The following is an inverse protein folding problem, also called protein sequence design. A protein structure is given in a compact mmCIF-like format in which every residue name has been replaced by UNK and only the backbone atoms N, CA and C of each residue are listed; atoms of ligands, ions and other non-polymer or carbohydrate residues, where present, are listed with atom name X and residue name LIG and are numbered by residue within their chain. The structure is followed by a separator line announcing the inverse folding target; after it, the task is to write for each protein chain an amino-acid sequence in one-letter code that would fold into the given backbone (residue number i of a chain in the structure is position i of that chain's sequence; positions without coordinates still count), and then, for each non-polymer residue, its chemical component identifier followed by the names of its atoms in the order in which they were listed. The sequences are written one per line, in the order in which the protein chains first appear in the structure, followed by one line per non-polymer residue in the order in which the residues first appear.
data_IF_659232049837
#
_entry.id   IF_659232049837
#
_cell.length_a   1.000
_cell.length_b   1.000
_cell.length_c   1.000
_cell.angle_alpha   90.00
_cell.angle_beta   90.00
_cell.angle_gamma   90.00
#
_symmetry.space_group_name_H-M   'P 1'
#
loop_
_entity.id
_entity.type
_entity.pdbx_description
1 polymer ?
#
# COMPACT_ATOMS: atom_id res chain seq x y z
N UNK A 1 -15.68 1.34 20.92
CA UNK A 1 -14.88 0.33 20.18
C UNK A 1 -14.42 0.97 18.80
N UNK A 2 -13.04 1.33 18.71
CA UNK A 2 -12.04 1.64 17.48
C UNK A 2 -12.92 1.58 16.27
N UNK A 3 -12.88 2.31 15.41
CA UNK A 3 -12.97 2.00 14.01
C UNK A 3 -12.41 0.78 13.05
N UNK A 4 -12.80 0.09 12.60
CA UNK A 4 -12.18 -1.19 12.13
C UNK A 4 -12.19 -0.57 10.64
N UNK A 5 -10.90 -0.16 10.09
CA UNK A 5 -10.99 -0.12 8.71
C UNK A 5 -10.46 -1.57 7.71
N UNK A 6 -10.63 -1.72 6.22
CA UNK A 6 -10.13 -2.88 5.75
C UNK A 6 -8.94 -2.21 4.81
N UNK A 7 -7.87 -2.91 5.13
CA UNK A 7 -6.58 -3.01 4.71
C UNK A 7 -6.12 -3.86 3.50
N UNK A 8 -5.61 -3.26 2.78
CA UNK A 8 -4.70 -3.72 1.50
C UNK A 8 -3.32 -4.21 1.43
N UNK A 9 -2.77 -5.08 1.56
CA UNK A 9 -1.27 -5.13 1.32
C UNK A 9 -0.80 -6.23 0.28
N UNK A 10 -0.54 -5.39 -1.10
CA UNK A 10 -0.01 -5.87 -2.30
C UNK A 10 1.50 -6.44 -1.47
N UNK A 11 1.69 -7.49 -2.86
CA UNK A 11 2.61 -8.95 -2.55
C UNK A 11 3.51 -9.19 -3.64
N UNK A 12 4.30 -9.71 -4.02
CA UNK A 12 4.84 -10.19 -5.19
C UNK A 12 3.75 -11.61 -5.24
N UNK A 13 3.36 -12.06 -6.49
CA UNK A 13 3.17 -13.20 -6.73
C UNK A 13 3.90 -14.23 -6.11
N UNK A 14 3.09 -15.16 -5.83
CA UNK A 14 3.39 -16.79 -4.91
C UNK A 14 4.24 -16.27 -3.41
N UNK A 15 4.19 -15.01 -2.94
CA UNK A 15 4.88 -14.66 -1.41
C UNK A 15 3.27 -14.44 -0.79
N UNK A 16 2.32 -14.63 -1.16
CA UNK A 16 0.99 -14.16 -0.05
C UNK A 16 0.75 -15.37 0.99
N UNK A 17 1.54 -16.24 1.34
CA UNK A 17 1.96 -16.79 1.96
C UNK A 17 2.67 -16.76 3.21
N UNK A 18 3.91 -15.74 3.28
CA UNK A 18 4.69 -15.35 3.74
C UNK A 18 4.12 -14.14 4.26
N UNK A 19 3.77 -13.58 3.36
CA UNK A 19 2.67 -11.97 4.07
C UNK A 19 1.50 -12.35 5.29
N UNK A 20 0.93 -13.20 4.60
CA UNK A 20 0.03 -13.84 5.53
C UNK A 20 0.35 -14.19 6.95
N UNK A 21 1.77 -14.77 7.02
CA UNK A 21 2.42 -15.02 8.11
C UNK A 21 2.86 -14.17 9.00
N UNK A 22 3.35 -12.97 8.35
CA UNK A 22 3.49 -11.65 8.86
C UNK A 22 2.27 -11.07 9.73
N UNK A 23 0.86 -10.82 8.89
CA UNK A 23 -0.14 -10.39 9.54
C UNK A 23 -0.39 -10.94 10.62
N UNK A 24 -0.79 -12.19 10.28
CA UNK A 24 -1.04 -12.80 11.65
C UNK A 24 0.07 -12.83 12.99
N UNK A 25 1.01 -12.46 12.65
CA UNK A 25 2.25 -12.34 13.65
C UNK A 25 1.84 -10.86 14.68
N UNK A 26 1.40 -9.82 13.92
CA UNK A 26 1.31 -8.50 13.97
C UNK A 26 -0.38 -8.43 14.66
N UNK A 27 -1.44 -9.29 14.59
CA UNK A 27 -2.73 -9.39 14.76
C UNK A 27 -3.77 -9.19 14.34
N UNK A 28 -3.32 -9.32 13.11
CA UNK A 28 -4.55 -8.82 11.98
C UNK A 28 -5.51 -9.72 11.94
N UNK A 29 -6.79 -9.18 11.65
CA UNK A 29 -7.89 -9.91 11.42
C UNK A 29 -8.49 -10.28 10.57
N UNK A 30 -9.58 -11.20 10.49
CA UNK A 30 -10.10 -11.25 8.79
C UNK A 30 -9.23 -11.31 8.03
N UNK A 31 -8.01 -11.72 7.85
CA UNK A 31 -6.96 -12.02 6.40
C UNK A 31 -7.80 -12.84 5.50
N UNK A 32 -7.38 -12.27 4.23
CA UNK A 32 -8.11 -13.02 3.26
C UNK A 32 -6.61 -12.90 1.74
N UNK A 33 -6.91 -13.74 1.00
CA UNK A 33 -5.48 -14.59 0.50
C UNK A 33 -6.07 -14.06 -0.63
N UNK A 34 -5.64 -13.07 -1.57
CA UNK A 34 -6.26 -13.26 -3.66
C UNK A 34 -4.98 -12.92 -3.99
N UNK A 35 -4.46 -12.89 -5.46
CA UNK A 35 -3.01 -13.27 -6.20
C UNK A 35 -2.53 -12.16 -6.21
N UNK A 36 -1.29 -11.91 -5.66
CA UNK A 36 -0.38 -10.66 -5.36
C UNK A 36 -1.33 -10.20 -4.66
N UNK A 37 -2.29 -10.07 -3.30
CA UNK A 37 -2.51 -8.88 -2.15
C UNK A 37 -3.13 -10.13 -1.23
N UNK A 38 -2.93 -9.20 0.13
CA UNK A 38 -4.15 -9.36 0.95
C UNK A 38 -4.68 -8.67 1.63
N UNK A 39 -5.84 -8.88 1.59
CA UNK A 39 -6.84 -7.65 2.53
C UNK A 39 -7.31 -8.25 4.06
N UNK A 40 -7.15 -7.36 4.85
CA UNK A 40 -7.27 -7.87 6.61
C UNK A 40 -8.04 -6.30 7.38
N UNK A 41 -8.24 -6.40 8.03
CA UNK A 41 -8.69 -5.87 8.89
C UNK A 41 -8.06 -4.95 10.41
N UNK A 42 -8.02 -4.05 10.97
CA UNK A 42 -7.47 -3.19 12.01
C UNK A 42 -8.02 -1.72 12.18
N UNK A 43 -7.96 -1.71 13.54
CA UNK A 43 -7.68 -0.22 13.64
C UNK A 43 -6.32 0.61 13.10
N UNK A 44 -6.64 2.10 13.85
CA UNK A 44 -5.21 2.87 13.20
C UNK A 44 -3.74 2.58 14.06
N UNK A 45 -3.84 1.95 15.21
CA UNK A 45 -2.96 0.96 15.22
C UNK A 45 -2.41 -0.35 14.66
N UNK A 46 -3.32 -0.85 14.06
CA UNK A 46 -3.23 -2.09 12.89
C UNK A 46 -2.33 -1.39 11.55
N UNK A 47 -2.86 0.48 11.17
CA UNK A 47 -2.10 0.69 10.31
C UNK A 47 -0.35 1.02 10.64
N UNK A 48 -0.32 1.43 11.96
CA UNK A 48 1.11 1.42 12.45
C UNK A 48 1.93 -0.08 12.37
N UNK A 49 1.04 -0.61 13.15
CA UNK A 49 1.95 -2.09 13.36
C UNK A 49 2.33 -2.74 11.78
N UNK A 50 1.46 -2.53 11.04
CA UNK A 50 1.90 -2.85 9.45
C UNK A 50 2.59 -2.41 9.31
N UNK A 51 2.68 -0.74 9.05
CA UNK A 51 3.70 0.13 8.36
C UNK A 51 4.86 -0.45 8.94
N UNK A 52 5.18 -1.02 10.17
CA UNK A 52 6.20 -0.59 11.04
C UNK A 52 6.71 -2.12 10.23
N UNK A 53 6.35 -3.04 10.71
CA UNK A 53 6.50 -4.54 10.79
C UNK A 53 6.83 -5.70 9.68
N UNK A 54 5.77 -5.29 8.56
CA UNK A 54 5.57 -5.86 7.10
C UNK A 54 6.96 -6.33 6.55
N UNK A 55 6.83 -7.28 6.37
CA UNK A 55 9.10 -6.82 5.53
C UNK A 55 8.92 -7.12 4.00
N UNK A 56 7.79 -8.26 3.82
CA UNK A 56 7.67 -8.83 2.28
C UNK A 56 5.90 -8.40 1.63
N UNK A 57 5.54 -7.38 2.16
CA UNK A 57 4.47 -6.76 1.07
C UNK A 57 5.09 -5.00 0.55
N UNK A 58 4.34 -4.58 -0.11
CA UNK A 58 5.10 -3.60 -0.76
C UNK A 58 4.15 -2.17 -0.02
N UNK A 59 3.08 -2.25 -0.32
CA UNK A 59 2.74 -1.12 0.95
C UNK A 59 1.89 -1.71 1.62
N UNK A 60 0.75 -0.49 2.36
CA UNK A 60 -0.49 -0.39 3.21
C UNK A 60 -1.19 0.25 2.80
N UNK A 61 -2.45 -0.42 2.24
CA UNK A 61 -3.40 0.20 1.91
C UNK A 61 -5.00 0.59 2.42
N UNK A 62 -5.07 1.92 3.01
CA UNK A 62 -7.05 1.83 3.38
C UNK A 62 -7.66 1.53 2.36
N UNK A 63 -8.74 0.65 2.19
CA UNK A 63 -9.79 0.68 1.08
C UNK A 63 -10.68 1.63 2.15
N UNK A 64 -11.35 2.52 0.80
CA UNK A 64 -11.97 3.60 1.02
C UNK A 64 -13.46 3.09 0.36
N UNK A 65 -13.63 2.21 -0.47
CA UNK A 65 -14.98 2.13 -1.15
C UNK A 65 -14.42 0.73 -2.31
N UNK A 66 -15.45 -0.26 -2.54
CA UNK A 66 -15.61 -0.92 -3.78
C UNK A 66 -16.95 -0.73 -4.33
N UNK A 67 -17.05 -1.08 -5.30
CA UNK A 67 -18.32 -0.36 -6.58
C UNK A 67 -18.36 -0.92 -7.86
N UNK A 68 -19.26 -1.30 -8.82
CA UNK A 68 -18.96 -1.49 -9.85
C UNK A 68 -18.89 0.41 -10.96
N UNK A 69 -17.97 -0.23 -11.75
CA UNK A 69 -17.70 1.55 -12.21
C UNK A 69 -17.15 0.77 -13.86
N UNK A 70 -18.36 0.71 -14.99
CA UNK A 70 -17.97 0.99 -16.24
C UNK A 70 -18.14 2.04 -17.29
N UNK A 71 -18.75 3.02 -16.51
CA UNK A 71 -18.68 3.93 -17.44
C UNK A 71 -18.05 5.39 -16.47
N UNK A 72 -17.49 6.34 -16.91
CA UNK A 72 -17.25 7.82 -16.21
C UNK A 72 -17.79 8.41 -15.26
N UNK A 73 -19.15 8.48 -15.35
CA UNK A 73 -19.99 9.05 -14.32
C UNK A 73 -19.91 7.63 -13.15
N UNK A 74 -20.30 6.63 -13.40
CA UNK A 74 -20.04 5.67 -12.48
C UNK A 74 -19.20 5.70 -11.04
N UNK A 75 -17.76 5.55 -12.28
CA UNK A 75 -16.44 6.15 -11.18
C UNK A 75 -16.55 7.27 -10.80
N UNK A 76 -16.86 8.58 -11.10
CA UNK A 76 -17.12 9.64 -10.35
C UNK A 76 -18.23 9.70 -9.25
N UNK A 77 -19.40 9.12 -9.80
CA UNK A 77 -20.28 8.94 -8.42
C UNK A 77 -19.74 8.47 -7.18
N UNK A 78 -18.99 6.97 -7.55
CA UNK A 78 -18.94 6.18 -6.63
C UNK A 78 -17.71 6.65 -5.59
N UNK A 79 -16.73 7.71 -6.45
CA UNK A 79 -15.76 8.04 -5.27
C UNK A 79 -16.39 9.37 -4.66
N UNK A 80 -17.40 10.42 -5.42
CA UNK A 80 -17.96 11.51 -5.01
C UNK A 80 -18.23 11.14 -3.58
N UNK A 81 -19.66 10.00 -3.27
CA UNK A 81 -20.02 9.32 -2.03
C UNK A 81 -19.51 8.91 -1.23
N UNK A 82 -17.60 8.86 -1.27
CA UNK A 82 -16.58 8.84 -0.50
C UNK A 82 -16.91 9.94 0.49
N UNK A 83 -16.57 9.93 1.80
CA UNK A 83 -16.84 11.06 2.65
C UNK A 83 -15.16 11.50 2.74
N UNK A 84 -14.62 12.29 1.72
CA UNK A 84 -13.04 12.66 1.95
C UNK A 84 -12.66 13.69 3.07
N UNK A 85 -13.78 14.49 3.25
CA UNK A 85 -13.61 15.58 4.27
C UNK A 85 -13.24 14.55 5.89
N UNK A 86 -13.34 13.78 5.95
CA UNK A 86 -13.06 12.58 6.97
C UNK A 86 -11.65 12.40 6.71
N UNK A 87 -11.02 12.03 5.63
CA UNK A 87 -9.99 11.64 5.75
C UNK A 87 -8.58 12.64 5.00
N UNK A 88 -9.02 13.71 4.50
CA UNK A 88 -8.39 14.67 3.73
C UNK A 88 -8.32 16.01 4.37
N UNK A 89 -7.71 16.93 5.04
CA UNK A 89 -7.72 18.10 5.55
C UNK A 89 -7.83 19.06 4.50
N UNK A 90 -8.35 20.29 4.39
CA UNK A 90 -8.71 21.10 2.92
C UNK A 90 -7.57 21.68 2.53
N UNK A 91 -6.39 21.29 2.74
CA UNK A 91 -5.08 21.93 2.37
C UNK A 91 -4.60 20.72 1.90
N UNK A 92 -4.79 19.84 1.46
CA UNK A 92 -4.27 18.35 1.52
C UNK A 92 -4.02 18.71 0.30
N UNK A 93 -2.51 17.57 -0.34
CA UNK A 93 -2.32 17.39 -1.78
C UNK A 93 -2.61 15.83 -1.96
N UNK A 94 -3.11 15.54 -3.17
CA UNK A 94 -3.79 14.11 -3.32
C UNK A 94 -3.64 13.76 -4.49
N UNK A 95 -2.36 13.29 -4.87
CA UNK A 95 -2.13 13.20 -6.32
C UNK A 95 -2.77 11.48 -6.57
N UNK A 96 -3.38 11.22 -7.88
CA UNK A 96 -4.34 10.18 -8.10
C UNK A 96 -3.76 8.53 -8.68
N UNK A 97 -3.11 7.79 -8.66
CA UNK A 97 -2.70 6.86 -8.94
C UNK A 97 -3.48 5.47 -9.15
N UNK A 98 -3.06 4.40 -10.49
CA UNK A 98 -4.12 3.57 -10.38
C UNK A 98 -4.09 2.88 -11.51
N UNK A 99 -4.24 1.80 -11.76
CA UNK A 99 -4.38 0.87 -12.81
C UNK A 99 -5.85 0.23 -13.27
N UNK A 100 -5.72 0.04 -14.60
CA UNK A 100 -6.95 -0.62 -14.95
C UNK A 100 -7.02 -2.19 -15.75
N UNK A 101 -7.30 -2.94 -15.46
CA UNK A 101 -7.36 -4.37 -16.32
C UNK A 101 -8.74 -4.77 -16.55
N UNK A 102 -9.19 -5.36 -17.61
CA UNK A 102 -9.91 -6.74 -18.07
C UNK A 102 -10.86 -5.25 -18.05
N UNK A 103 -11.30 -3.94 -18.04
CA UNK A 103 -12.47 -3.71 -18.09
C UNK A 103 -12.04 -2.27 -18.90
N UNK A 104 -13.71 -2.08 -19.08
CA UNK A 104 -14.40 -0.45 -20.28
C UNK A 104 -13.79 0.29 -20.11
N UNK A 105 -13.04 1.07 -18.75
CA UNK A 105 -12.18 2.46 -18.78
C UNK A 105 -11.20 2.01 -18.71
N UNK A 106 -10.14 2.09 -19.65
CA UNK A 106 -9.19 1.26 -20.07
C UNK A 106 -7.75 2.35 -19.85
N UNK A 107 -8.42 4.35 -20.23
CA UNK A 107 -7.66 4.86 -20.08
C UNK A 107 -7.53 5.41 -18.48
N UNK A 108 -5.98 4.99 -18.20
CA UNK A 108 -5.79 5.19 -16.95
C UNK A 108 -5.61 7.00 -16.67
N UNK A 109 -5.12 7.66 -17.42
CA UNK A 109 -5.14 9.20 -17.25
C UNK A 109 -6.28 9.84 -17.12
N UNK A 110 -7.20 9.61 -17.78
CA UNK A 110 -9.04 9.95 -17.99
C UNK A 110 -9.20 9.14 -16.48
N UNK A 111 -9.09 8.21 -15.78
CA UNK A 111 -9.78 7.58 -14.69
C UNK A 111 -9.15 8.69 -13.86
N UNK A 112 -7.60 8.90 -13.72
CA UNK A 112 -7.06 9.68 -13.02
C UNK A 112 -7.87 11.21 -12.36
N UNK A 113 -8.07 11.86 -13.80
CA UNK A 113 -8.61 13.29 -13.92
C UNK A 113 -10.20 12.80 -13.24
N UNK A 114 -10.78 11.89 -14.17
CA UNK A 114 -12.03 11.87 -13.26
C UNK A 114 -12.41 11.75 -11.17
N UNK A 115 -10.99 10.38 -10.96
CA UNK A 115 -11.46 10.85 -9.59
C UNK A 115 -10.70 12.19 -9.05
N UNK A 116 -10.11 12.48 -9.49
CA UNK A 116 -9.23 13.98 -8.66
C UNK A 116 -10.46 15.13 -9.02
N UNK A 117 -11.50 14.65 -10.07
CA UNK A 117 -12.77 16.04 -10.15
C UNK A 117 -13.52 15.71 -8.88
N UNK A 118 -13.70 14.08 -9.00
CA UNK A 118 -14.76 13.85 -8.00
C UNK A 118 -14.43 14.38 -6.45
N UNK A 119 -13.56 14.21 -6.32
CA UNK A 119 -12.36 14.35 -4.90
C UNK A 119 -12.51 15.93 -4.72
N UNK A 120 -12.35 16.83 -5.70
CA UNK A 120 -11.99 18.01 -5.83
C UNK A 120 -13.06 18.67 -5.24
N UNK A 121 -14.53 17.91 -6.12
CA UNK A 121 -16.46 18.60 -6.05
C UNK A 121 -16.83 18.09 -4.43
N UNK A 122 -16.53 16.85 -4.30
CA UNK A 122 -17.20 16.36 -2.63
C UNK A 122 -16.27 17.62 -1.48
N UNK A 123 -14.69 18.05 -1.50
CA UNK A 123 -14.26 18.69 -0.50
C UNK A 123 -14.43 20.58 -0.99
N UNK A 124 -15.01 20.80 -1.36
CA UNK A 124 -14.88 22.06 -1.97
C UNK A 124 -16.54 22.23 -1.88
N UNK A 125 -17.87 21.47 -1.77
CA UNK A 125 -18.85 21.16 -1.13
C UNK A 125 -19.30 21.23 0.40
N UNK A 126 -17.94 20.22 0.51
CA UNK A 126 -17.93 19.86 2.08
C UNK A 126 -17.35 21.12 2.88
N UNK A 127 -16.27 21.80 2.40
CA UNK A 127 -15.60 22.67 3.31
C UNK A 127 -16.00 24.08 2.68
N UNK A 128 -17.10 24.43 2.06
CA UNK A 128 -17.55 25.67 1.71
C UNK A 128 -16.48 26.48 0.85
N UNK A 129 -15.60 26.01 -0.03
CA UNK A 129 -14.63 26.95 -0.64
C UNK A 129 -14.78 26.77 -2.58
N UNK A 130 -13.83 27.78 -3.27
CA UNK A 130 -14.23 27.11 -4.30
C UNK A 130 -12.73 27.26 -5.06
N UNK A 131 -11.88 26.96 -3.70
CA UNK A 131 -10.22 26.83 -4.17
C UNK A 131 -9.75 25.81 -2.88
N UNK A 132 -9.14 25.05 -3.45
CA UNK A 132 -8.46 23.86 -2.86
C UNK A 132 -6.74 24.27 -3.12
N UNK A 133 -5.52 24.67 -1.72
CA UNK A 133 -4.61 25.61 -2.20
C UNK A 133 -3.90 24.26 -2.27
N UNK A 134 -3.94 22.88 -2.14
CA UNK A 134 -2.67 21.60 -2.42
C UNK A 134 -1.62 21.62 -1.52
N UNK A 135 -1.65 22.97 -0.55
CA UNK A 135 -0.44 23.37 -0.09
C UNK A 135 0.42 22.25 1.10
N UNK A 136 -0.75 21.76 1.88
CA UNK A 136 -0.62 20.65 2.89
C UNK A 136 0.31 19.07 2.42
N UNK A 137 0.09 18.25 3.18
CA UNK A 137 0.63 16.73 3.69
C UNK A 137 0.28 16.52 2.34
N UNK A 138 0.76 15.39 1.74
CA UNK A 138 0.46 14.91 0.59
C UNK A 138 -0.20 13.36 0.84
N UNK A 139 -1.44 13.12 0.53
CA UNK A 139 -2.23 12.01 0.57
C UNK A 139 -2.48 11.22 -0.45
N UNK A 140 -1.57 10.04 -1.20
CA UNK A 140 -1.54 9.45 -1.99
C UNK A 140 -2.96 8.29 -2.40
N UNK A 141 -4.04 9.15 -3.44
CA UNK A 141 -5.43 8.19 -3.91
C UNK A 141 -4.60 7.35 -4.77
N UNK A 142 -5.45 6.25 -4.21
CA UNK A 142 -4.89 4.92 -5.33
C UNK A 142 -6.23 4.37 -5.97
N UNK A 143 -6.13 3.99 -7.29
CA UNK A 143 -7.44 3.28 -7.57
C UNK A 143 -6.65 2.09 -8.21
N UNK A 144 -7.84 0.93 -8.11
CA UNK A 144 -7.85 -0.33 -9.36
C UNK A 144 -9.27 -0.73 -9.58
N UNK A 145 -9.30 -0.55 -11.20
CA UNK A 145 -10.20 -0.55 -12.13
C UNK A 145 -10.27 -2.44 -12.09
N UNK A 146 -10.83 -3.50 -11.97
CA UNK A 146 -10.92 -4.80 -12.39
C UNK A 146 -12.05 -5.59 -12.87
N UNK A 147 -11.82 -5.98 -13.68
CA UNK A 147 -13.84 -6.39 -14.63
C UNK A 147 -14.37 -5.29 -14.21
N UNK A 148 -14.62 -4.42 -14.65
CA UNK A 148 -15.36 -3.23 -14.28
C UNK A 148 -16.11 -2.93 -12.53
N UNK A 149 -15.42 -3.55 -11.83
CA UNK A 149 -14.78 -3.14 -10.14
C UNK A 149 -14.00 -2.13 -10.19
N UNK A 150 -14.11 -0.73 -9.48
CA UNK A 150 -13.23 0.03 -8.53
C UNK A 150 -13.19 -0.51 -7.20
N UNK A 151 -11.93 -0.34 -6.99
CA UNK A 151 -11.44 0.06 -5.21
C UNK A 151 -10.94 1.86 -5.15
N UNK A 152 -11.07 2.32 -4.26
CA UNK A 152 -10.62 3.06 -4.00
C UNK A 152 -10.20 3.44 -2.64
N UNK A 153 -8.62 3.32 -2.79
CA UNK A 153 -7.56 3.22 -1.37
C UNK A 153 -7.28 4.64 -1.27
N UNK A 154 -6.30 4.59 -0.05
CA UNK A 154 -5.83 5.85 0.69
C UNK A 154 -4.06 5.22 0.98
N UNK A 155 -2.90 5.92 -0.05
CA UNK A 155 -1.84 5.27 0.69
C UNK A 155 -1.08 5.73 2.31
N UNK A 156 -1.56 4.41 2.60
CA UNK A 156 -0.74 4.52 4.23
C UNK A 156 0.53 4.99 4.43
N UNK A 157 1.22 4.06 3.39
CA UNK A 157 2.76 4.02 3.34
C UNK A 157 3.68 4.91 3.13
N UNK A 158 3.47 5.96 2.54
CA UNK A 158 4.16 6.59 1.34
C UNK A 158 5.18 6.88 0.81
N UNK A 159 6.47 6.67 1.19
CA UNK A 159 7.24 5.58 0.41
C UNK A 159 7.46 4.40 0.67
N UNK A 160 7.49 3.42 -0.49
CA UNK A 160 7.15 1.65 -0.30
C UNK A 160 8.19 1.70 0.51
N UNK A 161 7.20 -0.08 1.07
CA UNK A 161 7.48 -0.65 2.37
C UNK A 161 9.34 -0.81 1.89
N UNK A 162 9.78 -1.37 0.40
CA UNK A 162 10.73 -1.86 0.33
C UNK A 162 12.12 -0.69 0.17
N UNK A 163 12.05 0.80 0.80
CA UNK A 163 13.01 1.24 1.18
C UNK A 163 12.93 1.52 2.37
N UNK A 164 14.17 0.92 3.14
CA UNK A 164 14.53 0.60 4.57
C UNK A 164 15.08 1.71 5.21
N UNK A 165 15.47 2.53 4.36
CA UNK A 165 16.59 3.52 4.78
C UNK A 165 18.00 3.16 4.88
N UNK A 166 18.76 2.02 4.84
CA UNK A 166 19.72 1.33 5.31
C UNK A 166 20.89 1.58 3.55
N UNK A 167 19.69 1.76 2.61
CA UNK A 167 20.80 1.65 1.52
C UNK A 167 21.19 3.47 1.29
N UNK A 168 22.54 3.51 1.27
CA UNK A 168 23.27 4.54 1.23
C UNK A 168 24.14 4.84 -0.37
N UNK A 169 24.59 3.87 -0.97
CA UNK A 169 24.76 3.69 -2.08
C UNK A 169 23.76 3.38 -3.30
N UNK A 170 22.93 3.73 -4.56
CA UNK A 170 22.62 3.10 -5.39
C UNK A 170 23.58 2.40 -6.42
N UNK A 171 23.50 0.79 -5.87
CA UNK A 171 24.25 -0.27 -7.30
C UNK A 171 23.34 0.18 -8.52
N UNK A 172 23.88 -0.27 -9.90
CA UNK A 172 22.44 -0.50 -10.71
C UNK A 172 21.44 -1.84 -10.34
N UNK A 173 20.45 -1.71 -10.65
CA UNK A 173 19.55 -2.81 -10.39
C UNK A 173 19.65 -3.76 -9.11
N UNK A 174 19.62 -3.06 -7.73
CA UNK A 174 19.51 -4.53 -7.02
C UNK A 174 18.50 -5.35 -6.91
N UNK A 175 18.28 -6.36 -6.09
CA UNK A 175 17.05 -6.79 -5.78
C UNK A 175 16.30 -5.74 -5.15
N UNK A 176 14.87 -5.76 -4.36
CA UNK A 176 14.04 -4.99 -3.72
C UNK A 176 14.27 -5.76 -2.31
N UNK A 177 14.25 -4.75 -1.37
CA UNK A 177 13.95 -5.29 -0.36
C UNK A 177 12.93 -6.42 0.20
N UNK A 178 11.98 -5.98 -0.05
CA UNK A 178 10.87 -7.00 -0.16
C UNK A 178 11.11 -8.22 -0.65
N UNK A 179 11.15 -8.07 -2.10
CA UNK A 179 11.28 -9.34 -2.29
C UNK A 179 12.98 -10.46 -1.60
N UNK A 180 13.88 -9.42 -1.26
CA UNK A 180 15.06 -10.19 -0.69
C UNK A 180 14.81 -10.88 0.88
N UNK A 181 13.72 -10.10 1.29
CA UNK A 181 13.01 -10.54 2.89
C UNK A 181 12.31 -11.56 2.41
N UNK A 182 11.61 -11.79 1.42
CA UNK A 182 10.39 -12.88 0.88
C UNK A 182 11.63 -14.24 0.98
N UNK A 183 12.51 -13.76 0.08
CA UNK A 183 13.92 -15.09 -0.31
C UNK A 183 14.23 -15.62 1.43
N UNK A 184 14.67 -14.77 2.22
CA UNK A 184 14.94 -15.25 3.76
C UNK A 184 14.17 -15.55 4.24
N UNK A 185 13.04 -15.56 4.01
CA UNK A 185 11.86 -16.04 4.94
C UNK A 185 11.43 -17.43 4.29
N UNK A 186 11.23 -17.61 2.90
CA UNK A 186 11.69 -18.83 2.30
C UNK A 186 12.29 -20.05 2.76
N UNK A 187 13.77 -19.31 2.73
CA UNK A 187 14.62 -19.78 3.73
C UNK A 187 15.14 -20.35 4.88
N UNK A 188 13.97 -19.74 5.81
CA UNK A 188 13.57 -19.89 6.79
C UNK A 188 14.92 -19.69 7.61
N UNK A 189 15.73 -18.74 7.53
CA UNK A 189 16.59 -18.04 8.27
C UNK A 189 16.04 -17.60 9.73
N UNK A 190 16.63 -18.27 10.53
CA UNK A 190 16.57 -17.89 11.88
C UNK A 190 17.75 -17.45 12.65
N UNK A 191 17.83 -16.98 13.85
CA UNK A 191 18.66 -16.77 14.85
C UNK A 191 20.22 -17.32 14.71
N UNK A 192 20.13 -18.26 14.57
CA UNK A 192 21.24 -19.43 14.85
C UNK A 192 21.81 -20.17 12.91
N UNK A 193 21.15 -19.44 11.92
CA UNK A 193 21.23 -20.02 10.50
C UNK A 193 22.82 -19.30 10.06
N UNK A 194 23.48 -19.94 9.89
CA UNK A 194 24.53 -19.51 8.79
C UNK A 194 23.76 -19.55 7.18
N UNK A 195 24.13 -17.86 6.65
CA UNK A 195 23.64 -17.41 5.53
C UNK A 195 25.20 -17.04 4.78
N UNK A 196 25.39 -17.68 3.79
CA UNK A 196 26.48 -17.43 2.55
C UNK A 196 25.72 -16.53 1.20
N UNK A 197 26.13 -16.27 0.60
CA UNK A 197 25.62 -15.26 -0.25
C UNK A 197 27.13 -14.71 -1.36
N UNK A 198 27.39 -15.92 -2.25
CA UNK A 198 28.85 -15.64 -3.01
C UNK A 198 28.45 -14.72 -4.26
N UNK A 199 27.32 -14.17 -4.41
CA UNK A 199 26.98 -12.74 -5.39
C UNK A 199 26.14 -12.02 -4.81
N UNK A 200 26.74 -11.93 -3.68
CA UNK A 200 25.88 -10.91 -2.78
C UNK A 200 25.90 -9.12 -3.13
N UNK A 201 26.78 -9.08 -4.18
CA UNK A 201 26.04 -7.45 -4.84
C UNK A 201 26.28 -6.50 -3.75
N UNK A 202 25.21 -5.80 -3.63
CA UNK A 202 25.11 -4.81 -2.69
C UNK A 202 24.99 -5.45 -1.24
N UNK A 203 24.84 -6.61 -0.94
CA UNK A 203 24.36 -7.43 0.22
C UNK A 203 23.04 -7.50 0.53
N UNK A 204 22.00 -6.84 -0.41
CA UNK A 204 20.55 -6.58 -0.02
C UNK A 204 19.92 -8.06 0.81
N UNK A 205 20.35 -9.50 0.01
CA UNK A 205 19.53 -10.38 1.00
C UNK A 205 20.33 -10.71 2.53
N UNK A 206 21.55 -10.80 2.39
CA UNK A 206 22.42 -10.63 3.78
C UNK A 206 21.78 -9.79 4.91
N UNK A 207 21.30 -8.83 4.28
CA UNK A 207 20.92 -7.39 5.28
C UNK A 207 19.62 -7.66 5.38
N UNK A 208 19.25 -8.32 4.72
CA UNK A 208 17.30 -8.67 4.99
C UNK A 208 17.13 -9.85 6.03
N UNK A 209 17.76 -10.82 6.02
CA UNK A 209 18.49 -12.02 6.50
C UNK A 209 18.69 -11.88 8.19
N UNK A 210 19.83 -11.03 8.41
CA UNK A 210 20.24 -10.30 9.12
C UNK A 210 19.06 -9.92 9.94
N UNK A 211 18.73 -8.71 9.42
CA UNK A 211 17.61 -8.09 10.54
C UNK A 211 16.10 -9.39 10.60
N UNK A 212 15.88 -10.18 9.75
CA UNK A 212 14.70 -11.08 10.07
C UNK A 212 15.30 -11.91 11.40
N UNK A 213 16.70 -12.37 11.56
CA UNK A 213 17.46 -13.21 11.87
C UNK A 213 17.08 -12.74 13.64
N UNK A 214 17.78 -10.94 13.32
CA UNK A 214 17.63 -10.51 15.13
C UNK A 214 16.12 -10.05 15.29
N UNK A 215 15.15 -10.10 14.63
CA UNK A 215 14.00 -9.62 14.87
C UNK A 215 13.67 -8.24 14.36
N UNK A 216 14.62 -7.54 13.87
CA UNK A 216 14.69 -5.39 13.44
C UNK A 216 13.50 -5.28 12.75
N UNK A 217 12.52 -4.61 13.21
CA UNK A 217 11.60 -4.54 12.40
C UNK A 217 12.27 -3.26 11.01
N UNK A 218 11.22 -3.46 9.92
CA UNK A 218 12.06 -3.09 8.77
C UNK A 218 11.86 -1.61 8.39
N UNK A 219 10.86 -1.28 9.43
CA UNK A 219 10.18 0.41 9.40
C UNK A 219 10.80 1.48 9.98
N UNK A 220 11.90 0.72 10.92
CA UNK A 220 12.40 1.54 12.12
C UNK A 220 13.54 2.84 11.40
N UNK A 221 13.89 2.86 10.72
CA UNK A 221 14.74 3.78 9.77
C UNK A 221 14.58 4.24 8.49
N UNK A 222 13.11 4.47 8.21
CA UNK A 222 12.50 4.55 7.42
C UNK A 222 11.27 6.26 7.38
#
# INVERSE_FOLDING_TARGET
MSAKFELIAPCFFGCEATANFELRRIGAENIRVSDGRLTFSGGPEMIAAANLNLRTVERVLLLLNTYPASTFDELFDGVYAIPWEEFLPADAAFPVTGSSLNSQLTSVPACQSIIKKAVVKRLMTKHHTSVLPETGAEYKIRFMLRKNVCEIMLDTTGDGLHKRGYRRNAMEAPIRETLAATIADLGRVRRDSLVEDPFCGSGTLLIEAAQKAMNIAPGLKR
#
